data_IF_056156206836
#
_entry.id   IF_056156206836
#
_cell.length_a   1.000
_cell.length_b   1.000
_cell.length_c   1.000
_cell.angle_alpha   90.00
_cell.angle_beta   90.00
_cell.angle_gamma   90.00
#
_symmetry.space_group_name_H-M   'P 1'
#
loop_
_entity.id
_entity.type
_entity.pdbx_description
1 polymer ?
#
# COMPACT_ATOMS: atom_id res chain seq x y z
N UNK A 1 -29.34 0.80 -15.83
CA UNK A 1 -28.74 1.64 -17.19
C UNK A 1 -28.51 3.00 -16.62
N UNK A 2 -26.80 2.97 -16.34
CA UNK A 2 -26.65 4.33 -15.75
C UNK A 2 -25.20 4.68 -16.15
N UNK A 3 -24.90 4.84 -17.37
CA UNK A 3 -23.52 5.99 -17.02
C UNK A 3 -24.00 7.21 -17.58
N UNK A 4 -23.45 7.82 -16.39
CA UNK A 4 -22.96 9.25 -16.56
C UNK A 4 -21.60 9.57 -17.23
N UNK A 5 -22.09 10.41 -18.33
CA UNK A 5 -21.26 10.79 -19.41
C UNK A 5 -20.15 11.41 -18.53
N UNK A 6 -18.77 11.59 -19.17
CA UNK A 6 -17.68 12.40 -18.48
C UNK A 6 -18.14 14.05 -18.76
N UNK A 7 -18.21 15.04 -18.12
CA UNK A 7 -18.71 16.21 -18.16
C UNK A 7 -17.61 16.86 -19.20
N UNK A 8 -17.46 17.26 -20.21
CA UNK A 8 -15.74 17.75 -20.59
C UNK A 8 -16.28 19.38 -20.68
N UNK A 9 -15.71 20.48 -20.45
CA UNK A 9 -15.32 21.61 -20.32
C UNK A 9 -15.08 21.90 -21.77
N UNK A 10 -15.22 22.45 -22.61
CA UNK A 10 -14.88 23.11 -24.03
C UNK A 10 -14.57 24.53 -23.60
N UNK A 11 -13.21 25.09 -23.81
CA UNK A 11 -13.39 27.02 -24.37
C UNK A 11 -12.26 27.13 -25.26
N UNK A 12 -12.30 28.23 -25.61
CA UNK A 12 -10.87 28.63 -26.81
C UNK A 12 -9.96 29.39 -25.88
N UNK A 13 -8.60 29.41 -25.96
CA UNK A 13 -7.82 29.49 -25.31
C UNK A 13 -6.73 30.34 -26.83
N UNK A 14 -5.76 31.12 -26.33
CA UNK A 14 -4.49 31.70 -27.96
C UNK A 14 -3.41 31.21 -27.30
N UNK A 15 -2.42 30.42 -27.63
CA UNK A 15 -1.42 30.00 -27.62
C UNK A 15 -0.46 30.20 -28.68
N UNK A 16 0.77 31.14 -28.58
CA UNK A 16 1.52 31.61 -29.37
C UNK A 16 0.99 32.07 -30.76
N UNK A 17 -0.09 32.93 -30.53
CA UNK A 17 -0.82 33.77 -31.62
C UNK A 17 -1.71 32.72 -32.34
N UNK A 18 -2.04 31.81 -32.19
CA UNK A 18 -2.93 30.70 -32.47
C UNK A 18 -4.01 30.39 -31.81
N UNK A 19 -5.42 29.88 -32.12
CA UNK A 19 -6.44 29.66 -31.55
C UNK A 19 -6.62 28.36 -31.49
N UNK A 20 -6.90 27.48 -30.14
CA UNK A 20 -7.05 26.54 -30.09
C UNK A 20 -8.21 26.19 -28.96
N UNK A 21 -8.90 25.24 -29.50
CA UNK A 21 -9.96 24.59 -28.82
C UNK A 21 -9.49 23.71 -27.95
N UNK A 22 -9.28 24.44 -26.05
CA UNK A 22 -9.25 22.98 -24.67
C UNK A 22 -10.12 22.53 -24.43
N UNK A 23 -9.87 21.40 -24.48
CA UNK A 23 -11.07 20.35 -24.26
C UNK A 23 -10.81 19.57 -22.93
N UNK A 24 -10.76 19.74 -22.06
CA UNK A 24 -10.49 19.81 -20.31
C UNK A 24 -11.65 19.02 -19.90
N UNK A 25 -11.79 17.41 -19.46
CA UNK A 25 -12.03 16.30 -19.27
C UNK A 25 -12.04 15.87 -18.03
N UNK A 26 -12.48 16.04 -16.91
CA UNK A 26 -12.14 16.41 -15.64
C UNK A 26 -12.96 14.55 -14.79
N UNK A 27 -12.14 13.79 -14.21
CA UNK A 27 -12.21 12.57 -13.86
C UNK A 27 -13.57 12.36 -13.08
N UNK A 28 -14.41 11.93 -13.56
CA UNK A 28 -15.64 11.27 -12.87
C UNK A 28 -15.93 10.36 -12.08
N UNK A 29 -16.56 10.44 -11.21
CA UNK A 29 -16.95 9.77 -9.92
C UNK A 29 -17.06 8.05 -10.66
N UNK A 30 -17.40 7.79 -11.30
CA UNK A 30 -17.95 6.57 -11.73
C UNK A 30 -17.09 5.72 -12.59
N UNK A 31 -15.88 5.78 -12.75
CA UNK A 31 -14.54 5.10 -13.40
C UNK A 31 -15.39 3.17 -13.56
N UNK A 32 -15.11 2.71 -14.24
CA UNK A 32 -14.54 2.95 -15.27
C UNK A 32 -15.28 3.79 -16.19
N UNK A 33 -15.05 4.75 -17.72
CA UNK A 33 -15.90 4.98 -18.54
C UNK A 33 -15.98 4.16 -19.64
N UNK A 34 -17.08 3.78 -20.43
CA UNK A 34 -17.16 2.58 -21.29
C UNK A 34 -17.23 3.36 -22.15
N UNK A 35 -17.01 2.64 -23.78
CA UNK A 35 -18.32 3.13 -24.89
C UNK A 35 -19.28 2.31 -24.80
N UNK A 36 -20.05 2.31 -25.24
CA UNK A 36 -21.64 2.46 -24.54
C UNK A 36 -21.91 1.30 -25.54
N UNK A 37 -21.67 1.22 -26.74
CA UNK A 37 -21.96 -0.22 -27.77
C UNK A 37 -21.05 -0.77 -27.65
N UNK A 38 -20.44 -0.90 -26.59
CA UNK A 38 -19.20 -2.02 -26.56
C UNK A 38 -18.58 -3.04 -25.18
N UNK A 39 -19.95 -2.11 -24.46
CA UNK A 39 -20.15 -2.80 -23.36
C UNK A 39 -18.34 -2.38 -22.26
N UNK A 40 -18.73 -2.86 -20.85
CA UNK A 40 -17.25 -2.74 -20.22
C UNK A 40 -16.48 -3.81 -20.34
N UNK A 41 -16.51 -4.77 -20.89
CA UNK A 41 -15.95 -5.88 -21.22
C UNK A 41 -14.62 -5.25 -22.36
N UNK A 42 -14.98 -4.49 -23.48
CA UNK A 42 -14.81 -3.87 -24.50
C UNK A 42 -14.12 -2.51 -25.30
N UNK A 43 -15.04 -2.33 -24.28
CA UNK A 43 -15.49 -0.48 -24.70
C UNK A 43 -14.45 0.36 -23.51
N UNK A 44 -13.37 0.01 -22.60
CA UNK A 44 -12.61 0.76 -21.60
C UNK A 44 -11.43 1.19 -22.20
N UNK A 45 -10.87 2.30 -22.38
CA UNK A 45 -10.02 2.96 -22.86
C UNK A 45 -8.96 3.69 -21.58
N UNK A 46 -7.83 3.35 -21.96
CA UNK A 46 -6.92 4.05 -21.02
C UNK A 46 -5.59 4.67 -21.88
N UNK A 47 -5.10 6.31 -21.09
CA UNK A 47 -4.35 6.88 -21.90
C UNK A 47 -2.95 6.29 -20.86
N UNK A 48 -1.70 6.08 -21.71
CA UNK A 48 -0.33 5.31 -21.38
C UNK A 48 0.33 6.31 -22.74
N UNK A 49 0.90 7.40 -21.77
CA UNK A 49 1.57 8.82 -22.16
C UNK A 49 0.84 9.14 -23.50
N UNK A 50 1.63 9.26 -24.84
CA UNK A 50 0.76 9.69 -25.86
C UNK A 50 -0.31 8.52 -26.40
N UNK A 51 -0.59 7.64 -25.97
CA UNK A 51 -1.33 6.94 -26.70
C UNK A 51 -2.76 6.34 -25.77
N UNK A 52 -3.71 6.33 -26.64
CA UNK A 52 -4.72 5.45 -26.30
C UNK A 52 -4.74 4.18 -26.41
N UNK A 53 -4.77 3.15 -25.11
CA UNK A 53 -4.88 1.87 -25.66
C UNK A 53 -6.27 1.33 -24.76
N UNK A 54 -7.23 0.12 -25.43
CA UNK A 54 -7.61 -0.76 -24.62
C UNK A 54 -7.15 -1.39 -23.26
N UNK A 55 -8.20 -1.03 -22.17
CA UNK A 55 -7.46 -1.89 -20.88
C UNK A 55 -8.24 -3.40 -20.87
N UNK A 56 -7.26 -4.38 -20.75
CA UNK A 56 -7.59 -5.53 -20.79
C UNK A 56 -6.88 -6.23 -19.63
N UNK A 57 -7.58 -7.29 -19.28
CA UNK A 57 -6.92 -8.45 -18.02
C UNK A 57 -6.77 -7.83 -16.86
N UNK A 58 -5.84 -7.68 -16.00
CA UNK A 58 -5.85 -7.21 -14.97
C UNK A 58 -6.37 -5.38 -14.54
N UNK A 59 -5.79 -4.92 -15.64
CA UNK A 59 -5.97 -3.73 -15.57
C UNK A 59 -7.43 -3.07 -15.71
N UNK A 60 -8.15 -3.97 -17.07
CA UNK A 60 -9.38 -4.06 -16.86
C UNK A 60 -10.39 -4.41 -15.37
N UNK A 61 -9.61 -5.60 -14.85
CA UNK A 61 -10.41 -5.79 -13.29
C UNK A 61 -9.86 -4.85 -12.57
N UNK A 62 -9.21 -3.94 -12.44
CA UNK A 62 -9.02 -3.08 -11.41
C UNK A 62 -10.13 -1.77 -11.43
N UNK A 63 -10.02 -1.43 -12.63
CA UNK A 63 -11.32 -0.45 -12.83
C UNK A 63 -12.48 -0.92 -12.59
N UNK A 64 -12.68 -1.90 -13.25
CA UNK A 64 -14.42 -2.95 -13.02
C UNK A 64 -14.63 -2.96 -11.50
N UNK A 65 -13.60 -3.39 -11.03
CA UNK A 65 -13.23 -3.02 -8.81
C UNK A 65 -13.94 -1.77 -8.81
N UNK A 66 -12.94 -0.71 -9.22
CA UNK A 66 -13.36 0.58 -8.82
C UNK A 66 -14.87 1.06 -8.69
N UNK A 67 -15.25 0.37 -10.11
CA UNK A 67 -17.02 0.74 -10.35
C UNK A 67 -18.03 -0.24 -9.51
N UNK A 68 -17.46 -1.66 -8.81
CA UNK A 68 -18.48 -1.59 -8.15
C UNK A 68 -17.96 -1.51 -6.48
N UNK A 69 -17.22 -0.41 -6.41
CA UNK A 69 -16.36 -0.03 -5.32
C UNK A 69 -15.99 -0.81 -3.87
N UNK A 70 -15.69 -1.91 -4.94
CA UNK A 70 -14.49 -3.30 -3.98
C UNK A 70 -13.46 -3.15 -4.07
N UNK A 71 -12.81 -2.92 -3.15
CA UNK A 71 -11.26 -3.26 -3.16
C UNK A 71 -10.85 -4.58 -3.23
N UNK A 72 -9.57 -4.86 -3.76
CA UNK A 72 -9.45 -6.25 -3.95
C UNK A 72 -9.09 -7.19 -2.62
N UNK A 73 -9.35 -6.10 -1.82
CA UNK A 73 -8.78 -7.01 -0.48
C UNK A 73 -10.16 -7.21 0.54
N UNK A 74 -11.24 -7.11 -0.48
CA UNK A 74 -12.83 -7.05 0.17
C UNK A 74 -13.64 -7.87 -1.09
N UNK A 75 -12.72 -8.90 -1.63
CA UNK A 75 -13.00 -10.11 -2.37
C UNK A 75 -13.18 -11.33 -1.13
N UNK A 76 -14.23 -12.13 -1.57
CA UNK A 76 -14.46 -13.77 -0.54
C UNK A 76 -13.76 -14.52 -1.14
N UNK A 77 -13.25 -15.53 -0.47
CA UNK A 77 -12.16 -16.89 -0.20
C UNK A 77 -13.22 -17.59 0.49
N UNK A 78 -14.15 -18.68 -0.33
CA UNK A 78 -15.09 -19.38 -0.08
C UNK A 78 -14.21 -20.63 0.17
N UNK A 79 -13.35 -20.88 -0.27
CA UNK A 79 -12.67 -22.26 -0.12
C UNK A 79 -11.85 -22.38 1.18
N UNK A 80 -11.90 -21.37 2.26
CA UNK A 80 -11.13 -20.71 3.74
C UNK A 80 -12.43 -20.80 4.45
N UNK A 81 -12.37 -21.82 5.63
CA UNK A 81 -13.52 -22.00 6.70
C UNK A 81 -12.74 -20.68 7.65
N UNK A 82 -14.07 -19.57 8.08
CA UNK A 82 -13.68 -18.73 9.13
C UNK A 82 -13.16 -18.96 10.07
N UNK A 83 -13.21 -20.21 10.81
CA UNK A 83 -12.77 -20.47 12.29
C UNK A 83 -11.50 -20.81 12.40
N UNK A 84 -10.55 -21.26 10.82
CA UNK A 84 -9.31 -21.18 10.61
C UNK A 84 -8.69 -19.71 10.50
N UNK A 85 -9.64 -18.49 10.75
CA UNK A 85 -9.09 -17.09 11.43
C UNK A 85 -8.37 -16.97 12.94
N UNK A 86 -6.90 -16.26 12.92
CA UNK A 86 -6.31 -16.30 14.31
C UNK A 86 -7.29 -15.27 14.45
N UNK A 87 -8.32 -14.97 15.64
CA UNK A 87 -8.76 -13.79 15.97
C UNK A 87 -8.05 -13.54 17.18
N UNK A 88 -7.20 -14.16 17.93
CA UNK A 88 -6.57 -13.54 18.67
C UNK A 88 -5.35 -12.40 18.57
N UNK A 89 -5.22 -12.56 17.51
CA UNK A 89 -4.45 -10.79 16.84
C UNK A 89 -5.31 -9.52 16.72
N UNK A 90 -6.72 -9.52 16.83
CA UNK A 90 -7.84 -8.73 17.27
C UNK A 90 -7.94 -8.64 18.24
N UNK A 91 -8.13 -7.39 19.57
CA UNK A 91 -9.12 -7.05 20.51
C UNK A 91 -9.97 -8.24 20.69
N UNK A 92 -10.38 -8.36 21.56
CA UNK A 92 -11.52 -9.40 21.90
C UNK A 92 -12.99 -8.50 21.40
N UNK A 93 -13.02 -6.82 21.40
CA UNK A 93 -14.45 -6.12 21.57
C UNK A 93 -14.08 -6.48 19.22
N UNK A 94 -13.45 -6.58 18.97
CA UNK A 94 -13.84 -7.27 17.15
C UNK A 94 -13.50 -8.07 16.89
N UNK A 95 -13.58 -9.45 18.08
CA UNK A 95 -13.56 -10.76 18.02
C UNK A 95 -15.16 -11.18 17.50
N UNK A 96 -16.11 -10.39 17.36
CA UNK A 96 -17.15 -10.58 17.38
C UNK A 96 -17.83 -10.78 16.13
N UNK A 97 -19.01 -11.84 15.37
CA UNK A 97 -19.39 -11.68 14.01
C UNK A 97 -19.52 -10.14 13.09
N UNK A 98 -20.01 -9.35 14.17
CA UNK A 98 -20.86 -7.98 14.13
C UNK A 98 -19.63 -7.40 13.32
N UNK A 99 -18.72 -7.43 14.68
CA UNK A 99 -17.49 -6.45 14.44
C UNK A 99 -16.98 -6.72 12.71
N UNK A 100 -16.62 -8.28 12.99
CA UNK A 100 -15.47 -8.59 11.68
C UNK A 100 -16.39 -7.88 10.51
N UNK A 101 -17.72 -8.38 10.07
CA UNK A 101 -18.99 -7.80 9.36
C UNK A 101 -18.61 -6.06 8.78
N UNK A 102 -18.52 -5.67 9.91
CA UNK A 102 -18.42 -4.35 9.83
C UNK A 102 -17.05 -4.29 9.21
N UNK A 103 -15.69 -4.22 9.75
CA UNK A 103 -14.32 -4.57 9.08
C UNK A 103 -14.34 -4.95 7.92
N UNK A 104 -15.34 -5.45 7.19
CA UNK A 104 -14.95 -6.29 5.94
C UNK A 104 -13.99 -7.82 5.72
N UNK A 105 -13.80 -7.76 7.21
CA UNK A 105 -12.42 -9.22 7.62
C UNK A 105 -13.12 -10.67 6.94
N UNK A 106 -14.73 -10.17 7.03
CA UNK A 106 -15.85 -11.73 6.62
C UNK A 106 -16.85 -10.85 6.00
N UNK A 107 -17.39 -11.51 5.02
CA UNK A 107 -18.79 -11.34 4.58
C UNK A 107 -19.84 -12.29 4.03
N UNK A 108 -20.72 -12.17 3.98
CA UNK A 108 -21.75 -13.09 3.08
C UNK A 108 -21.70 -13.36 1.61
N UNK A 109 -21.39 -14.64 1.38
CA UNK A 109 -21.46 -15.46 -0.14
C UNK A 109 -22.61 -14.38 -0.70
N UNK A 110 -22.98 -14.06 -1.69
CA UNK A 110 -24.41 -13.69 -2.22
C UNK A 110 -24.75 -15.00 -2.67
N UNK A 111 -24.33 -15.93 -3.57
CA UNK A 111 -25.13 -17.37 -3.49
C UNK A 111 -25.61 -18.28 -2.99
N UNK A 112 -24.68 -18.11 -1.73
CA UNK A 112 -24.76 -19.53 -0.64
C UNK A 112 -25.85 -18.66 0.46
N UNK A 113 -25.49 -17.38 0.60
CA UNK A 113 -26.02 -16.88 1.95
C UNK A 113 -24.56 -17.39 3.30
N UNK A 114 -23.45 -17.99 2.35
CA UNK A 114 -22.51 -18.49 3.53
C UNK A 114 -21.65 -17.09 3.62
N UNK A 115 -21.08 -17.26 5.53
CA UNK A 115 -20.48 -16.48 5.80
C UNK A 115 -19.11 -16.98 5.16
N UNK A 116 -18.07 -16.18 4.60
CA UNK A 116 -16.93 -16.26 4.55
C UNK A 116 -15.92 -14.92 4.75
N UNK A 117 -14.79 -16.02 4.33
CA UNK A 117 -13.03 -14.74 4.63
C UNK A 117 -12.92 -13.94 3.11
N UNK A 118 -12.86 -12.44 3.59
CA UNK A 118 -12.54 -11.66 2.92
C UNK A 118 -10.93 -11.75 2.54
N UNK A 119 -10.34 -11.63 1.19
CA UNK A 119 -8.87 -11.05 1.02
C UNK A 119 -8.07 -10.66 2.41
N UNK A 120 -8.53 -9.29 2.55
CA UNK A 120 -8.59 -8.81 3.60
C UNK A 120 -8.30 -9.39 5.02
N UNK A 121 -9.50 -10.36 5.85
CA UNK A 121 -9.29 -11.13 6.57
C UNK A 121 -8.45 -11.91 6.36
N UNK A 122 -7.90 -12.86 5.42
CA UNK A 122 -7.09 -13.70 5.20
C UNK A 122 -5.79 -13.00 5.59
N UNK A 123 -5.47 -11.59 4.72
CA UNK A 123 -4.14 -11.06 4.73
C UNK A 123 -3.88 -11.00 6.23
N UNK A 124 -5.09 -10.35 7.19
CA UNK A 124 -4.83 -9.72 8.36
C UNK A 124 -5.12 -10.72 9.55
N UNK A 125 -5.52 -11.95 9.40
CA UNK A 125 -5.73 -12.73 10.60
C UNK A 125 -5.10 -14.35 10.32
N UNK A 126 -4.97 -14.78 8.81
CA UNK A 126 -4.55 -16.55 8.34
C UNK A 126 -3.55 -16.73 8.86
N UNK A 127 -2.68 -17.60 9.43
CA UNK A 127 -1.82 -17.31 9.65
C UNK A 127 -0.38 -18.26 8.42
N UNK A 128 -1.25 -18.33 7.33
CA UNK A 128 -0.49 -18.56 6.23
C UNK A 128 -1.11 -18.13 4.87
N UNK A 129 -1.45 -17.26 4.70
CA UNK A 129 -2.50 -15.91 3.68
C UNK A 129 -1.61 -16.30 2.04
N UNK A 130 -0.34 -16.66 2.30
CA UNK A 130 0.27 -16.93 1.13
C UNK A 130 -0.32 -18.28 0.43
N UNK A 131 -0.80 -19.08 0.51
CA UNK A 131 -2.07 -20.00 -0.03
C UNK A 131 -3.03 -19.90 -0.50
N UNK A 132 -3.74 -18.46 -0.18
CA UNK A 132 -4.47 -18.06 -1.35
C UNK A 132 -4.39 -16.70 -1.69
N UNK A 133 -3.30 -16.22 -1.35
CA UNK A 133 -2.88 -14.84 -2.28
C UNK A 133 -0.88 -14.88 -2.21
N UNK A 134 -0.67 -15.56 -3.06
CA UNK A 134 0.87 -15.87 -3.69
C UNK A 134 1.85 -14.87 -2.77
N UNK A 135 1.37 -13.71 -2.94
CA UNK A 135 2.48 -12.37 -2.80
C UNK A 135 2.35 -11.97 -1.87
N UNK A 136 1.47 -12.23 -0.81
CA UNK A 136 1.64 -12.16 0.87
C UNK A 136 2.26 -12.36 1.70
N UNK A 137 3.83 -12.18 1.30
CA UNK A 137 5.10 -11.93 1.67
C UNK A 137 5.99 -11.04 1.57
N UNK A 138 7.46 -10.70 2.27
CA UNK A 138 8.32 -10.21 2.23
C UNK A 138 9.59 -10.65 2.21
N UNK A 139 10.07 -10.16 1.62
CA UNK A 139 11.64 -10.54 1.73
C UNK A 139 12.46 -9.65 2.10
N UNK A 140 13.33 -9.62 3.16
CA UNK A 140 14.26 -8.53 3.99
C UNK A 140 15.54 -8.94 3.90
N UNK A 141 16.55 -7.84 3.41
CA UNK A 141 18.01 -8.60 3.07
C UNK A 141 19.11 -7.20 4.00
N UNK A 142 19.94 -7.77 4.77
CA UNK A 142 21.15 -6.63 5.47
C UNK A 142 21.97 -7.04 4.20
N UNK A 143 22.70 -5.36 3.78
CA UNK A 143 23.31 -5.94 2.54
C UNK A 143 24.93 -5.21 3.25
N UNK A 144 26.17 -5.95 2.73
CA UNK A 144 27.53 -5.78 3.27
C UNK A 144 27.82 -4.48 2.51
N UNK A 145 27.26 -3.74 1.38
CA UNK A 145 28.22 -3.03 1.05
C UNK A 145 26.84 -1.69 0.38
N UNK A 146 27.30 -0.52 -0.30
CA UNK A 146 26.31 0.91 -0.05
C UNK A 146 25.61 0.27 -1.71
N UNK A 147 25.78 -0.89 -2.49
CA UNK A 147 25.72 -1.43 -3.80
C UNK A 147 25.28 -2.52 -3.15
N UNK A 148 24.38 -3.45 -4.12
CA UNK A 148 23.32 -4.53 -3.86
C UNK A 148 23.93 -5.96 -4.33
N UNK A 149 25.25 -5.61 -4.07
CA UNK A 149 26.08 -7.17 -4.84
C UNK A 149 26.17 -8.05 -3.79
N UNK A 150 26.51 -7.98 -2.47
CA UNK A 150 26.93 -8.56 -1.54
C UNK A 150 26.02 -8.60 -0.37
N UNK A 151 24.91 -9.61 -0.12
CA UNK A 151 24.14 -10.13 0.96
C UNK A 151 24.63 -10.64 2.13
N UNK A 152 24.82 -9.92 3.22
CA UNK A 152 25.15 -10.42 4.82
C UNK A 152 24.30 -12.17 4.86
N UNK A 153 23.21 -10.96 4.85
CA UNK A 153 21.76 -11.60 5.79
C UNK A 153 20.59 -11.92 4.81
N UNK A 154 19.53 -12.42 4.87
CA UNK A 154 18.44 -12.26 4.00
C UNK A 154 16.85 -13.57 4.91
N UNK A 155 16.04 -13.09 4.41
CA UNK A 155 14.83 -14.01 5.57
C UNK A 155 13.46 -13.61 4.50
N UNK A 156 12.62 -14.62 4.38
CA UNK A 156 11.48 -14.76 3.51
C UNK A 156 10.31 -14.58 4.36
N UNK A 157 9.81 -13.61 4.76
CA UNK A 157 8.88 -13.04 5.86
C UNK A 157 7.27 -13.65 5.52
N UNK A 158 6.83 -14.53 5.86
CA UNK A 158 5.23 -14.64 5.55
C UNK A 158 4.69 -14.81 6.62
N UNK A 159 3.33 -15.16 6.36
CA UNK A 159 2.32 -14.73 7.29
C UNK A 159 1.27 -14.15 7.33
N UNK A 160 -0.14 -13.99 8.26
CA UNK A 160 -0.48 -12.26 8.51
C UNK A 160 0.46 -11.26 8.19
N UNK A 161 -0.30 -9.87 7.85
CA UNK A 161 0.26 -8.78 7.55
C UNK A 161 0.66 -8.18 9.37
N UNK A 162 -0.04 -8.50 10.20
CA UNK A 162 0.68 -7.72 11.77
C UNK A 162 1.53 -8.77 12.16
N UNK A 163 1.86 -9.87 11.53
CA UNK A 163 2.78 -10.90 11.82
C UNK A 163 4.07 -10.40 11.24
N UNK A 164 4.40 -10.33 10.16
CA UNK A 164 5.28 -9.61 9.03
C UNK A 164 5.56 -8.82 9.56
N UNK A 165 4.64 -7.55 9.67
CA UNK A 165 5.11 -5.89 10.26
C UNK A 165 6.00 -6.16 11.59
N UNK A 166 5.46 -6.79 12.61
CA UNK A 166 6.20 -6.78 13.41
C UNK A 166 7.51 -8.15 13.39
N UNK A 167 7.69 -8.62 12.73
CA UNK A 167 9.09 -9.25 12.41
C UNK A 167 10.19 -8.58 11.79
N UNK A 168 9.36 -7.89 10.70
CA UNK A 168 10.44 -7.01 9.65
C UNK A 168 11.02 -5.94 10.75
N UNK A 169 10.15 -5.10 11.51
CA UNK A 169 10.44 -4.24 12.40
C UNK A 169 11.88 -4.28 13.51
N UNK A 170 10.92 -5.81 14.42
CA UNK A 170 12.16 -6.32 15.08
C UNK A 170 13.54 -6.77 14.52
N UNK A 171 13.46 -7.39 13.17
CA UNK A 171 15.23 -7.69 12.91
C UNK A 171 15.93 -6.38 11.90
N UNK A 172 14.58 -5.04 11.60
CA UNK A 172 15.63 -3.82 11.78
C UNK A 172 16.19 -3.09 12.69
N UNK A 173 15.33 -3.32 13.84
CA UNK A 173 15.68 -2.91 15.53
C UNK A 173 17.10 -3.51 15.25
N UNK A 174 17.34 -5.04 15.77
CA UNK A 174 17.78 -5.97 15.77
C UNK A 174 19.64 -5.20 14.90
N UNK A 175 19.34 -5.50 13.56
CA UNK A 175 20.47 -4.65 12.68
C UNK A 175 20.80 -3.65 12.67
N UNK A 176 20.31 -2.61 13.28
CA UNK A 176 20.51 -1.00 13.11
C UNK A 176 21.47 -0.79 14.44
N UNK A 177 21.10 -1.93 15.51
CA UNK A 177 21.94 -1.90 16.87
C UNK A 177 21.66 -0.57 17.42
N UNK A 178 21.99 -0.33 18.61
CA UNK A 178 22.48 0.74 19.82
C UNK A 178 23.70 1.23 19.21
N UNK A 179 23.81 2.41 18.95
CA UNK A 179 25.55 3.52 19.00
C UNK A 179 25.17 4.43 20.27
N UNK A 180 26.65 4.61 20.50
CA UNK A 180 26.50 5.55 21.46
C UNK A 180 27.34 6.83 20.97
N UNK A 181 26.48 8.41 21.51
CA UNK A 181 27.00 9.43 21.57
C UNK A 181 27.69 10.01 22.25
N UNK A 182 28.82 10.74 22.22
CA UNK A 182 29.86 11.06 23.07
C UNK A 182 29.34 12.56 23.17
N UNK A 183 28.84 12.73 24.69
CA UNK A 183 28.45 14.26 25.17
C UNK A 183 29.20 14.37 26.26
N UNK A 184 30.26 15.40 25.84
CA UNK A 184 31.04 15.76 26.94
C UNK A 184 31.98 14.30 27.96
N UNK A 185 31.70 14.24 29.16
CA UNK A 185 32.41 12.92 29.79
C UNK A 185 31.73 11.88 30.02
N UNK A 186 30.42 11.89 29.24
CA UNK A 186 29.24 11.36 29.47
C UNK A 186 29.31 10.34 27.91
N UNK A 187 28.89 9.25 27.84
CA UNK A 187 28.10 8.22 27.10
C UNK A 187 26.51 8.60 26.99
N UNK A 188 26.05 9.09 26.32
CA UNK A 188 24.79 8.98 26.20
C UNK A 188 23.91 7.66 25.56
N UNK A 189 23.46 7.03 26.02
CA UNK A 189 22.56 5.99 25.30
C UNK A 189 21.62 6.90 24.31
N UNK A 190 21.78 6.54 23.18
CA UNK A 190 20.73 7.06 22.08
C UNK A 190 20.54 6.80 20.39
N UNK A 191 19.70 5.75 20.96
CA UNK A 191 18.84 5.10 20.15
C UNK A 191 19.01 4.67 19.08
N UNK A 192 18.13 4.00 17.74
CA UNK A 192 18.60 3.35 16.68
C UNK A 192 19.21 4.19 15.41
N UNK A 193 19.87 4.05 14.20
CA UNK A 193 20.43 5.11 13.40
C UNK A 193 19.30 5.23 12.63
N UNK A 194 18.25 4.41 12.68
CA UNK A 194 16.90 5.27 12.23
C UNK A 194 16.01 5.49 13.09
N UNK A 195 14.82 6.41 13.01
CA UNK A 195 13.92 7.22 14.11
C UNK A 195 13.02 5.80 14.12
N UNK A 196 12.43 4.63 15.28
CA UNK A 196 11.70 3.44 15.43
C UNK A 196 10.44 3.78 14.55
N UNK A 197 10.03 5.31 14.35
CA UNK A 197 8.93 6.42 13.99
C UNK A 197 8.69 5.91 12.52
N UNK A 198 9.46 6.06 11.53
CA UNK A 198 10.07 6.66 10.35
C UNK A 198 10.05 4.56 10.22
N UNK A 199 10.79 3.57 10.62
CA UNK A 199 10.61 2.32 10.14
C UNK A 199 9.55 1.83 10.55
N UNK A 200 8.81 2.23 11.42
CA UNK A 200 7.65 1.17 11.70
C UNK A 200 6.46 1.63 10.34
N UNK A 201 6.39 3.27 10.07
CA UNK A 201 5.34 3.67 9.25
C UNK A 201 5.68 3.20 7.77
N UNK A 202 7.03 3.81 7.69
CA UNK A 202 7.16 3.14 6.08
C UNK A 202 7.38 1.08 5.85
N UNK A 203 7.50 0.76 6.70
CA UNK A 203 6.98 -0.68 6.56
C UNK A 203 5.65 -1.05 6.75
N UNK A 204 4.87 -0.50 7.69
CA UNK A 204 3.31 -0.86 7.77
C UNK A 204 3.15 -0.27 6.19
N UNK A 205 3.59 1.03 5.74
CA UNK A 205 3.26 1.56 4.28
C UNK A 205 2.71 0.77 3.12
N UNK A 206 4.33 -0.10 3.40
CA UNK A 206 4.53 -1.04 2.05
C UNK A 206 3.44 -2.26 2.20
N UNK A 207 2.90 -2.73 3.38
CA UNK A 207 2.73 -3.70 3.67
C UNK A 207 1.00 -3.44 3.35
N UNK A 208 0.53 -2.17 3.55
CA UNK A 208 -0.94 -1.88 3.87
C UNK A 208 -1.17 -0.95 2.21
N UNK A 209 -0.36 -0.98 1.78
CA UNK A 209 -0.63 -0.18 0.11
C UNK A 209 -0.33 -0.83 -0.54
N UNK A 210 0.20 -2.05 -0.51
CA UNK A 210 0.75 -3.22 -1.27
C UNK A 210 -0.47 -3.70 -2.05
N UNK A 211 -0.01 -3.64 -3.74
CA UNK A 211 -1.17 -4.00 -4.60
C UNK A 211 -1.00 -5.15 -4.62
N UNK A 212 -1.99 -5.90 -3.65
CA UNK A 212 -1.70 -7.27 -3.88
C UNK A 212 -2.35 -8.53 -5.05
N UNK A 213 -2.71 -7.94 -5.91
CA UNK A 213 -3.22 -8.51 -7.50
C UNK A 213 -1.93 -8.48 -8.25
N UNK A 214 -0.98 -7.96 -7.67
CA UNK A 214 0.56 -8.29 -8.46
C UNK A 214 1.54 -8.63 -8.03
N UNK A 215 2.33 -9.71 -9.32
CA UNK A 215 3.47 -10.25 -8.49
C UNK A 215 4.55 -10.15 -8.10
N UNK A 216 4.76 -10.75 -7.19
CA UNK A 216 6.35 -10.32 -7.04
C UNK A 216 6.43 -9.64 -5.14
N UNK A 217 7.48 -9.78 -4.51
CA UNK A 217 7.38 -9.53 -3.32
C UNK A 217 7.57 -7.77 -2.68
N UNK A 218 7.31 -7.59 -1.45
CA UNK A 218 7.79 -6.52 -0.94
C UNK A 218 9.09 -6.74 -0.33
N UNK A 219 10.41 -5.69 -1.36
CA UNK A 219 11.44 -6.10 -0.75
C UNK A 219 11.83 -4.82 0.13
N UNK A 220 12.72 -5.65 1.07
CA UNK A 220 13.16 -4.69 2.40
C UNK A 220 14.71 -4.50 2.55
N UNK A 221 15.75 -3.60 1.92
CA UNK A 221 16.79 -3.73 1.91
C UNK A 221 17.92 -2.59 2.62
N UNK A 222 18.61 -3.39 3.62
CA UNK A 222 19.14 -2.46 4.31
C UNK A 222 20.70 -2.48 3.95
N UNK A 223 21.15 -1.18 3.33
CA UNK A 223 22.79 -1.18 3.00
C UNK A 223 23.53 -0.37 4.31
N UNK A 224 24.37 -0.26 4.39
CA UNK A 224 25.61 0.43 5.05
C UNK A 224 24.97 1.68 5.28
N UNK A 225 24.38 2.96 4.36
CA UNK A 225 24.29 4.10 4.45
C UNK A 225 22.51 4.15 3.78
N UNK A 226 21.69 3.57 3.90
CA UNK A 226 20.41 3.99 3.43
C UNK A 226 19.29 2.52 4.16
N UNK A 227 18.17 2.91 4.47
CA UNK A 227 16.89 1.37 4.24
C UNK A 227 16.24 1.50 2.77
N UNK A 228 16.01 0.58 2.43
CA UNK A 228 15.28 1.10 0.98
C UNK A 228 14.16 0.05 1.52
N UNK A 229 12.75 0.61 1.33
CA UNK A 229 11.39 -0.24 1.39
C UNK A 229 11.31 -0.25 -0.28
N UNK A 230 10.92 -1.47 -1.28
CA UNK A 230 10.25 -1.49 -2.20
C UNK A 230 8.91 -2.25 -1.63
N UNK A 231 7.58 -1.86 -2.69
CA UNK A 231 6.44 -2.52 -2.51
C UNK A 231 6.28 -2.13 -3.80
N UNK A 232 5.30 -3.65 -4.39
CA UNK A 232 4.76 -3.57 -5.60
C UNK A 232 3.37 -2.73 -5.60
N UNK A 233 3.35 -2.07 -6.98
CA UNK A 233 2.37 -1.54 -7.00
C UNK A 233 2.53 0.30 -6.96
N UNK A 234 1.99 1.06 -7.19
CA UNK A 234 1.77 2.34 -7.60
C UNK A 234 1.17 3.01 -6.38
N UNK A 235 1.88 4.10 -6.30
CA UNK A 235 1.11 5.21 -5.34
C UNK A 235 -0.44 5.32 -5.33
N UNK A 236 -1.10 5.23 -3.99
CA UNK A 236 -2.56 4.74 -4.27
C UNK A 236 -3.53 5.81 -4.67
N UNK A 237 -2.78 7.34 -5.11
CA UNK A 237 -3.36 8.50 -5.97
C UNK A 237 -2.69 9.10 -6.50
N UNK A 238 -2.81 10.08 -6.93
CA UNK A 238 -1.70 10.78 -7.68
C UNK A 238 -0.68 11.12 -6.95
N UNK A 239 0.45 10.76 -7.82
CA UNK A 239 1.96 10.82 -7.47
C UNK A 239 2.68 12.43 -7.37
N UNK A 240 2.61 13.21 -6.54
CA UNK A 240 2.88 14.76 -6.71
C UNK A 240 4.01 14.68 -5.44
N UNK A 241 5.46 14.51 -5.86
CA UNK A 241 6.25 14.66 -4.73
C UNK A 241 6.22 15.63 -4.07
N UNK A 242 5.80 16.57 -4.40
CA UNK A 242 5.98 17.89 -3.46
C UNK A 242 4.61 18.03 -2.68
N UNK A 243 3.58 17.17 -2.94
CA UNK A 243 2.22 17.11 -2.12
C UNK A 243 2.60 16.15 -1.17
N UNK A 244 3.21 15.00 -1.37
CA UNK A 244 3.55 14.08 -0.83
C UNK A 244 3.78 14.64 1.25
N UNK A 245 2.54 14.08 1.96
CA UNK A 245 2.62 14.82 3.82
C UNK A 245 1.55 15.97 3.57
N UNK A 246 1.07 16.56 2.71
CA UNK A 246 -0.32 17.30 2.53
C UNK A 246 -1.85 16.51 3.88
N UNK A 247 -1.58 15.51 4.07
CA UNK A 247 -2.48 14.99 4.72
C UNK A 247 -3.48 14.10 3.98
N UNK A 248 -3.59 14.39 2.61
CA UNK A 248 -3.86 13.48 1.54
C UNK A 248 -3.66 12.37 1.66
N UNK A 249 -4.41 10.98 1.78
CA UNK A 249 -4.50 9.77 1.75
C UNK A 249 -6.01 8.83 0.72
N UNK A 250 -5.12 7.80 -0.17
CA UNK A 250 -5.82 7.72 -1.01
C UNK A 250 -5.97 5.78 -0.28
N UNK A 251 -7.17 5.07 -0.18
CA UNK A 251 -7.56 3.83 0.33
C UNK A 251 -7.12 2.43 -0.29
N UNK A 252 -5.81 1.69 -0.65
CA UNK A 252 -6.31 1.04 -1.91
C UNK A 252 -6.82 -0.48 -0.93
N UNK A 253 -6.22 -0.67 -0.43
CA UNK A 253 -7.01 -1.86 0.75
C UNK A 253 -7.83 -1.22 1.92
N UNK A 254 -9.62 -1.30 1.81
CA UNK A 254 -10.23 -1.13 2.82
C UNK A 254 -9.93 -1.93 3.56
N UNK A 255 -10.39 -2.91 3.96
CA UNK A 255 -10.07 -3.63 4.76
C UNK A 255 -9.52 -4.21 5.69
N UNK A 256 -7.69 -3.87 5.26
CA UNK A 256 -6.37 -3.74 5.57
C UNK A 256 -6.77 -2.58 6.62
N UNK A 257 -6.76 -1.71 6.06
CA UNK A 257 -6.40 0.02 6.92
C UNK A 257 -7.32 0.30 7.54
N UNK A 258 -8.79 -0.17 7.71
CA UNK A 258 -9.67 -0.53 8.63
C UNK A 258 -9.11 -1.05 9.66
N UNK A 259 -8.95 -2.42 9.93
CA UNK A 259 -8.53 -3.43 10.67
C UNK A 259 -7.13 -2.57 11.18
N UNK A 260 -5.99 -2.45 10.21
CA UNK A 260 -4.73 -2.16 10.58
C UNK A 260 -4.71 -0.63 11.86
N UNK A 261 -5.56 0.48 11.19
CA UNK A 261 -6.58 1.60 12.81
C UNK A 261 -6.93 0.93 13.80
N UNK A 262 -7.98 -0.34 13.92
CA UNK A 262 -8.20 -0.82 15.19
C UNK A 262 -7.21 -1.27 15.86
N UNK A 263 -5.94 -1.85 15.21
CA UNK A 263 -4.81 -2.63 15.55
C UNK A 263 -3.87 -1.51 16.17
N UNK A 264 -3.75 -0.05 16.08
CA UNK A 264 -3.06 0.81 16.05
C UNK A 264 -1.70 1.53 15.58
N UNK A 265 -1.53 -0.07 14.66
CA UNK A 265 -0.45 -0.45 13.43
C UNK A 265 -0.35 1.13 12.46
N UNK A 266 -1.08 1.39 12.42
CA UNK A 266 -0.94 3.33 11.41
C UNK A 266 -1.36 4.31 12.37
N UNK A 267 -0.78 4.99 12.21
CA UNK A 267 -1.23 6.48 12.76
C UNK A 267 -2.88 6.93 12.03
N UNK A 268 -3.33 7.93 12.83
CA UNK A 268 -4.92 7.81 12.24
C UNK A 268 -4.89 9.07 11.62
N UNK A 269 -5.40 9.33 10.03
CA UNK A 269 -5.15 10.55 9.21
C UNK A 269 -4.48 10.68 8.22
N UNK A 270 -3.52 9.68 7.27
CA UNK A 270 -3.08 10.09 6.01
C UNK A 270 -1.67 10.93 6.07
N UNK A 271 -1.47 11.21 7.61
CA UNK A 271 0.15 11.57 8.08
C UNK A 271 0.81 10.50 7.71
N UNK A 272 1.17 9.41 7.62
CA UNK A 272 2.40 8.64 7.89
C UNK A 272 3.34 8.83 6.89
N UNK A 273 3.31 9.35 6.02
CA UNK A 273 4.35 9.71 5.11
C UNK A 273 5.66 11.52 5.60
N UNK A 274 4.16 12.57 6.47
CA UNK A 274 4.32 13.14 6.72
C UNK A 274 5.58 13.09 8.28
N UNK A 275 4.57 11.88 8.99
CA UNK A 275 5.53 11.04 10.08
C UNK A 275 6.84 10.74 9.68
N UNK A 276 7.43 10.32 8.77
CA UNK A 276 8.44 9.58 8.42
C UNK A 276 9.25 10.60 7.95
N UNK A 277 8.99 11.85 7.01
CA UNK A 277 9.65 13.50 6.79
C UNK A 277 9.89 13.75 8.63
N UNK A 278 9.19 14.33 9.48
CA UNK A 278 9.27 14.86 11.07
C UNK A 278 10.09 13.83 11.31
N UNK A 279 9.68 12.59 11.63
CA UNK A 279 10.85 12.18 12.69
C UNK A 279 12.41 11.77 11.94
N UNK A 280 12.79 11.16 10.50
CA UNK A 280 13.67 11.63 10.19
C UNK A 280 14.13 12.92 10.12
N UNK A 281 13.64 14.05 9.54
CA UNK A 281 14.11 15.52 10.01
C UNK A 281 14.50 15.75 11.70
N UNK A 282 14.14 15.25 12.62
CA UNK A 282 14.03 15.73 13.98
C UNK A 282 15.24 14.53 14.63
N UNK A 283 15.37 13.45 13.81
CA UNK A 283 16.84 13.20 13.65
C UNK A 283 18.04 13.21 13.38
N UNK A 284 18.07 14.59 12.64
CA UNK A 284 19.03 15.32 11.73
C UNK A 284 19.53 14.57 11.20
N UNK A 285 18.65 13.77 10.17
CA UNK A 285 18.99 12.97 8.64
C UNK A 285 18.44 13.23 7.72
N UNK A 286 19.24 12.62 6.70
CA UNK A 286 18.59 13.47 5.65
C UNK A 286 17.20 13.27 4.87
N UNK A 287 16.52 13.99 4.07
CA UNK A 287 14.91 13.80 3.79
C UNK A 287 15.28 12.93 3.30
N UNK A 288 13.64 11.42 3.12
CA UNK A 288 13.22 10.33 2.76
C UNK A 288 13.30 10.44 1.08
N UNK A 289 14.07 9.57 0.68
CA UNK A 289 13.37 9.75 -1.19
C UNK A 289 12.53 9.08 -1.05
N UNK A 290 10.78 9.19 -1.75
CA UNK A 290 10.04 8.35 -2.49
C UNK A 290 10.36 8.54 -3.89
N UNK A 291 10.16 7.39 -4.87
CA UNK A 291 9.83 6.61 -5.72
C UNK A 291 9.14 6.06 -6.37
N UNK A 292 8.36 6.48 -7.17
CA UNK A 292 7.29 5.74 -8.38
C UNK A 292 8.04 5.67 -9.73
N UNK A 293 7.74 4.06 -10.16
CA UNK A 293 7.88 3.71 -11.49
C UNK A 293 6.57 2.85 -11.78
N UNK A 294 7.02 2.61 -12.89
CA UNK A 294 5.74 1.67 -14.46
C UNK A 294 4.88 1.15 -13.42
N UNK A 295 5.42 0.27 -11.87
CA UNK A 295 4.61 -0.62 -11.40
C UNK A 295 4.79 -0.90 -9.73
N UNK A 296 5.84 0.20 -9.44
CA UNK A 296 6.04 -0.35 -7.94
C UNK A 296 6.38 1.15 -7.38
N UNK A 297 6.33 1.16 -5.49
CA UNK A 297 6.83 2.58 -5.31
C UNK A 297 7.87 2.01 -4.28
N UNK A 298 8.56 3.18 -3.88
CA UNK A 298 9.98 2.84 -3.01
C UNK A 298 9.94 4.22 -2.27
N UNK A 299 10.82 4.01 -1.07
CA UNK A 299 11.04 4.88 0.03
C UNK A 299 12.47 4.18 0.59
N UNK A 300 13.46 5.42 0.18
CA UNK A 300 14.34 5.00 1.04
C UNK A 300 14.96 6.11 2.06
N UNK A 301 15.60 5.65 3.33
CA UNK A 301 15.67 6.51 4.35
C UNK A 301 16.98 6.54 4.56
N UNK A 302 18.13 7.42 4.65
CA UNK A 302 19.39 7.62 4.67
C UNK A 302 19.85 7.74 5.88
N UNK A 303 20.97 6.73 6.55
CA UNK A 303 21.72 6.94 7.38
C UNK A 303 22.81 8.02 7.70
#
# INVERSE_FOLDING_TARGET
SGSTSPFPQIYEQTIDDKEVVVIQVFPGGHKPFFIASEGTQKGVYIRVGAHTRRAEGELLNELLLNRSRLSYDEEIIDTLPIDKLDLNILPSHLQTEKAMLSLGLIKHNPFTGKLCPTRGGVLMLFENPERFIKEAFCIISKMSGREGYDTIESHDISGCIPKQSLHVINLLKEWLGIYYEVDGPHLKNRALKLPLIAIREAVNNALFHRQYSIQGPIKIALFTNRLEIFSPGHFSGPFIPESLGDGTSYIRNSVISQTARRLNLIEKRGTGIKLIIESVHNYGLPHPLFEEGSNWFKVSLFL
#
